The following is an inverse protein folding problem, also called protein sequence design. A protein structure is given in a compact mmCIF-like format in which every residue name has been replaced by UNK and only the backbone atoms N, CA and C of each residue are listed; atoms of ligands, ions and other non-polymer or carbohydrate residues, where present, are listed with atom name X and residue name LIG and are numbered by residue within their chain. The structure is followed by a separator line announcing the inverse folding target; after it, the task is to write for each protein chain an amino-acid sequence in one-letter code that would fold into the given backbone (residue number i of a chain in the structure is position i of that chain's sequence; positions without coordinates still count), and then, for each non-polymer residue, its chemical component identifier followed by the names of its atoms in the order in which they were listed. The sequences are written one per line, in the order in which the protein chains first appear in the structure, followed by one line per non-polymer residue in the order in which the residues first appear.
data_IF_262513773044
#
_entry.id   IF_262513773044
#
_cell.length_a   1.000
_cell.length_b   1.000
_cell.length_c   1.000
_cell.angle_alpha   90.00
_cell.angle_beta   90.00
_cell.angle_gamma   90.00
#
_symmetry.space_group_name_H-M   'P 1'
#
loop_
_entity.id
_entity.type
_entity.pdbx_description
1 polymer ?
#
# COMPACT_ATOMS: atom_id res chain seq x y z
N UNK A 1 4.56 7.62 17.58
CA UNK A 1 5.41 8.02 15.92
C UNK A 1 6.09 9.62 16.38
N UNK A 2 6.87 10.17 15.36
CA UNK A 2 7.27 10.89 15.46
C UNK A 2 7.57 11.41 13.97
N UNK A 3 7.90 10.68 12.84
CA UNK A 3 8.50 10.84 11.70
C UNK A 3 8.46 10.11 10.50
N UNK A 4 8.03 10.02 9.25
CA UNK A 4 7.74 9.31 8.33
C UNK A 4 8.43 9.72 7.01
N UNK A 5 8.65 8.61 6.24
CA UNK A 5 9.74 9.20 5.19
C UNK A 5 9.20 10.05 4.07
N UNK A 6 9.54 10.89 3.70
CA UNK A 6 9.34 11.86 2.29
C UNK A 6 9.88 10.51 0.80
N UNK A 7 9.18 10.50 0.20
CA UNK A 7 9.46 10.21 -1.05
C UNK A 7 8.05 10.68 -2.76
N UNK A 8 9.04 11.13 -3.37
CA UNK A 8 8.72 12.50 -4.42
C UNK A 8 7.30 13.25 -3.67
N UNK A 9 8.60 13.42 -2.63
CA UNK A 9 7.42 14.96 -2.26
C UNK A 9 6.34 14.86 -1.15
N UNK A 10 6.20 13.36 -1.18
CA UNK A 10 5.12 13.25 -0.40
C UNK A 10 5.40 12.21 1.03
N UNK A 11 4.54 12.05 2.34
CA UNK A 11 4.70 11.32 3.35
C UNK A 11 3.54 10.38 2.90
N UNK A 12 2.57 9.84 2.34
CA UNK A 12 1.79 8.98 1.35
C UNK A 12 2.45 8.48 0.58
N UNK A 13 1.69 7.12 0.43
CA UNK A 13 1.52 6.53 -1.41
C UNK A 13 0.03 5.99 -1.26
N UNK A 14 0.11 5.25 -2.25
CA UNK A 14 -1.41 4.42 -2.74
C UNK A 14 -1.21 3.52 -2.80
N UNK A 15 -2.56 2.46 -2.93
CA UNK A 15 -2.19 1.10 -3.59
C UNK A 15 -3.14 1.17 -4.95
N UNK A 16 -2.60 0.76 -5.89
CA UNK A 16 -2.70 0.44 -7.35
C UNK A 16 -3.79 -1.09 -7.35
N UNK A 17 -5.18 -0.97 -7.65
CA UNK A 17 -5.81 -1.65 -8.34
C UNK A 17 -5.33 -1.70 -9.86
N UNK A 18 -5.03 -3.26 -10.53
CA UNK A 18 -4.44 -3.62 -11.26
C UNK A 18 -5.47 -4.82 -12.17
N UNK A 19 -5.58 -4.66 -13.30
CA UNK A 19 -6.23 -5.73 -14.03
C UNK A 19 -5.63 -6.25 -15.56
N UNK A 20 -6.38 -7.64 -15.36
CA UNK A 20 -5.55 -7.79 -16.82
C UNK A 20 -6.39 -7.83 -18.00
N UNK A 21 -5.57 -7.27 -18.87
CA UNK A 21 -6.21 -6.47 -19.95
C UNK A 21 -6.78 -7.82 -21.19
N UNK A 22 -5.82 -9.11 -21.43
CA UNK A 22 -6.34 -9.88 -22.19
C UNK A 22 -7.94 -10.77 -21.64
N UNK A 23 -8.05 -10.81 -20.23
CA UNK A 23 -9.31 -11.03 -19.55
C UNK A 23 -10.18 -9.97 -19.48
N UNK A 24 -10.17 -8.58 -20.02
CA UNK A 24 -11.23 -7.83 -20.46
C UNK A 24 -11.21 -7.25 -18.97
N UNK A 25 -10.13 -7.27 -18.19
CA UNK A 25 -10.47 -6.53 -16.70
C UNK A 25 -9.86 -5.03 -16.80
N UNK A 26 -10.33 -4.03 -17.40
CA UNK A 26 -10.21 -2.47 -17.41
C UNK A 26 -11.13 -2.02 -16.35
N UNK A 27 -11.79 -2.10 -15.62
CA UNK A 27 -12.53 -1.39 -14.52
C UNK A 27 -13.13 -2.59 -13.53
N UNK A 28 -13.96 -1.96 -12.17
CA UNK A 28 -14.39 -2.17 -11.38
C UNK A 28 -15.53 -3.32 -11.84
N UNK A 29 -16.17 -2.78 -12.74
CA UNK A 29 -17.51 -4.14 -13.25
C UNK A 29 -16.81 -5.25 -13.85
N UNK A 30 -15.69 -5.57 -14.12
CA UNK A 30 -15.05 -6.31 -15.24
C UNK A 30 -14.58 -7.46 -14.53
N UNK A 31 -14.26 -6.78 -12.81
CA UNK A 31 -13.86 -7.71 -11.99
C UNK A 31 -14.76 -8.43 -11.02
N UNK A 32 -15.94 -8.47 -11.25
CA UNK A 32 -17.38 -9.54 -11.13
C UNK A 32 -17.19 -10.80 -11.55
N UNK A 33 -17.42 -11.92 -10.69
CA UNK A 33 -17.37 -13.08 -11.27
C UNK A 33 -15.77 -13.31 -11.83
N UNK A 34 -14.65 -12.72 -11.02
CA UNK A 34 -13.10 -13.16 -11.27
C UNK A 34 -12.40 -13.28 -10.11
N UNK A 35 -11.48 -13.80 -9.98
CA UNK A 35 -10.49 -13.79 -9.47
C UNK A 35 -9.49 -12.48 -9.24
N UNK A 36 -9.25 -11.85 -7.59
CA UNK A 36 -8.51 -10.77 -7.13
C UNK A 36 -7.62 -11.12 -6.52
N UNK A 37 -5.91 -11.13 -6.58
CA UNK A 37 -4.71 -11.13 -6.05
C UNK A 37 -4.64 -9.51 -5.27
N UNK A 38 -4.65 -10.04 -3.81
CA UNK A 38 -3.46 -10.09 -2.48
C UNK A 38 -2.57 -10.31 -2.05
N UNK A 39 -1.63 -9.59 -2.07
CA UNK A 39 -0.65 -9.37 -1.03
C UNK A 39 -0.63 -10.48 0.21
N UNK A 40 -0.09 -10.18 1.14
CA UNK A 40 -0.19 -10.46 2.52
C UNK A 40 -1.43 -10.28 3.28
N UNK A 41 -1.97 -10.81 4.15
CA UNK A 41 -3.23 -11.05 4.74
C UNK A 41 -3.32 -9.50 5.59
N UNK A 42 -2.01 -9.05 6.32
CA UNK A 42 -1.79 -8.33 6.79
C UNK A 42 -1.32 -6.80 6.64
N UNK A 43 -1.08 -7.01 5.09
CA UNK A 43 -0.99 -5.89 4.50
C UNK A 43 -1.88 -4.70 4.45
N UNK A 44 -1.44 -3.68 4.69
CA UNK A 44 -2.17 -1.85 4.33
C UNK A 44 -2.60 -2.38 3.20
N UNK A 45 -1.12 -2.13 2.09
CA UNK A 45 -1.51 -1.73 0.85
C UNK A 45 -1.56 -2.33 -0.26
N UNK A 46 -1.59 -3.84 -0.11
CA UNK A 46 -1.99 -4.96 -1.23
C UNK A 46 -2.87 -6.25 -0.45
N UNK A 47 -3.14 -5.47 0.85
CA UNK A 47 -4.64 -6.08 0.98
C UNK A 47 -5.87 -5.51 1.44
N UNK A 48 -5.70 -4.22 2.67
CA UNK A 48 -7.08 -3.69 3.17
C UNK A 48 -7.47 -2.30 2.68
N UNK A 49 -6.73 -1.81 1.70
CA UNK A 49 -6.66 -0.56 0.67
C UNK A 49 -7.31 -1.20 -0.44
N UNK A 50 -6.91 -2.09 -0.93
CA UNK A 50 -7.34 -2.95 -2.05
C UNK A 50 -9.01 -3.15 -2.06
N UNK A 51 -9.12 -3.81 -1.07
CA UNK A 51 -10.19 -4.52 -0.26
C UNK A 51 -11.49 -3.03 -0.13
N UNK A 52 -10.84 -2.17 0.57
CA UNK A 52 -11.88 -1.46 0.83
C UNK A 52 -12.17 -0.83 -0.29
N UNK A 53 -11.09 -0.11 -1.05
CA UNK A 53 -11.66 0.48 -2.33
C UNK A 53 -12.38 -0.41 -3.25
N UNK A 54 -12.78 -1.90 -3.48
CA UNK A 54 -13.37 -2.74 -4.18
C UNK A 54 -14.91 -2.51 -3.56
N UNK A 55 -15.05 -2.69 -2.23
CA UNK A 55 -16.05 -2.80 -1.35
C UNK A 55 -17.21 -0.83 -1.14
N UNK A 56 -15.92 0.32 -1.63
CA UNK A 56 -16.38 1.56 -1.83
C UNK A 56 -16.86 1.68 -3.23
N UNK A 57 -16.45 0.66 -4.28
CA UNK A 57 -17.84 0.68 -5.53
C UNK A 57 -18.22 -0.70 -5.65
N UNK A 58 -19.06 -0.97 -4.27
CA UNK A 58 -19.69 -1.76 -4.25
C UNK A 58 -19.63 -3.68 -4.74
N UNK A 59 -17.89 -3.77 -4.46
CA UNK A 59 -17.84 -4.89 -4.81
C UNK A 59 -17.49 -5.50 -3.18
N UNK A 60 -18.28 -6.77 -2.84
CA UNK A 60 -17.67 -7.68 -1.95
C UNK A 60 -16.76 -8.86 -2.68
N UNK A 61 -16.47 -9.39 -1.33
CA UNK A 61 -15.23 -10.72 -1.34
C UNK A 61 -16.13 -11.68 -1.12
N UNK A 62 -16.33 -12.69 -1.69
CA UNK A 62 -17.23 -13.96 -1.40
C UNK A 62 -18.15 -13.58 -2.17
N UNK A 63 -18.72 -12.52 -2.73
CA UNK A 63 -20.13 -12.44 -3.31
C UNK A 63 -19.78 -11.89 -4.70
N UNK A 64 -18.99 -11.13 -4.93
CA UNK A 64 -18.82 -10.38 -6.26
C UNK A 64 -17.62 -10.94 -7.27
N UNK A 65 -16.55 -11.26 -6.52
CA UNK A 65 -15.23 -11.68 -6.62
C UNK A 65 -14.48 -12.52 -5.53
N UNK A 66 -13.74 -13.61 -6.21
CA UNK A 66 -13.13 -14.50 -5.66
C UNK A 66 -11.25 -13.68 -5.18
N UNK A 67 -11.57 -14.08 -3.66
CA UNK A 67 -9.82 -13.13 -3.08
C UNK A 67 -8.96 -14.36 -3.06
N UNK A 68 -7.49 -14.14 -3.52
CA UNK A 68 -6.18 -15.35 -3.51
C UNK A 68 -4.97 -14.26 -2.86
N UNK A 69 -5.12 -14.98 -1.55
CA UNK A 69 -3.67 -14.28 -1.18
C UNK A 69 -2.45 -15.08 -1.59
N UNK A 70 -1.30 -14.16 -2.13
CA UNK A 70 -0.44 -14.49 -2.85
C UNK A 70 1.09 -14.16 -2.25
N UNK A 71 0.90 -13.29 -0.69
CA UNK A 71 2.14 -13.03 -0.01
C UNK A 71 3.26 -11.78 -0.23
N UNK A 72 3.74 -11.44 -1.67
CA UNK A 72 4.06 -10.01 -2.17
C UNK A 72 3.49 -9.48 -2.91
N UNK A 73 3.75 -8.27 -3.38
CA UNK A 73 3.27 -7.61 -4.42
C UNK A 73 3.68 -7.76 -5.49
N UNK A 74 5.29 -8.70 -5.89
CA UNK A 74 5.42 -8.68 -6.94
C UNK A 74 5.06 -9.78 -7.91
N UNK A 75 4.36 -10.74 -6.46
CA UNK A 75 4.03 -11.89 -6.92
C UNK A 75 2.26 -11.46 -7.66
N UNK A 76 1.57 -10.86 -7.23
CA UNK A 76 0.36 -9.94 -7.47
C UNK A 76 0.21 -9.72 -8.77
N UNK A 77 1.46 -8.50 -8.83
CA UNK A 77 1.70 -8.18 -10.42
C UNK A 77 1.68 -8.81 -11.25
N UNK A 78 2.74 -10.35 -11.32
CA UNK A 78 3.30 -11.16 -12.26
C UNK A 78 1.84 -12.49 -12.27
N UNK A 79 1.15 -12.70 -11.26
CA UNK A 79 -0.16 -13.27 -11.39
C UNK A 79 -1.27 -12.46 -12.56
N UNK A 80 -1.52 -11.06 -12.34
CA UNK A 80 -2.19 -10.25 -13.18
C UNK A 80 -1.69 -10.74 -14.26
N UNK A 81 -0.61 -10.38 -14.92
CA UNK A 81 -0.01 -10.21 -15.94
C UNK A 81 -0.35 -11.17 -16.06
N UNK A 82 0.43 -12.76 -15.78
CA UNK A 82 0.09 -14.11 -16.69
C UNK A 82 -1.37 -14.82 -17.05
N UNK A 83 -2.17 -13.76 -16.21
CA UNK A 83 -3.65 -14.62 -16.22
C UNK A 83 -4.24 -15.74 -15.05
N UNK A 84 -3.11 -15.69 -14.08
CA UNK A 84 -3.78 -16.53 -12.70
C UNK A 84 -4.33 -15.85 -11.70
N UNK A 85 -4.59 -14.68 -11.99
CA UNK A 85 -5.81 -13.62 -11.64
C UNK A 85 -5.60 -12.60 -12.30
N UNK A 86 -7.42 -12.19 -12.66
CA UNK A 86 -7.81 -11.43 -13.40
C UNK A 86 -7.73 -9.87 -12.85
N UNK A 87 -7.36 -9.71 -11.89
CA UNK A 87 -7.24 -8.33 -11.14
C UNK A 87 -6.64 -8.98 -10.13
N UNK A 88 -5.51 -7.56 -9.02
CA UNK A 88 -5.54 -7.38 -8.07
C UNK A 88 -4.67 -6.12 -7.28
N UNK A 89 -4.37 -6.28 -6.22
CA UNK A 89 -4.28 -5.04 -5.69
C UNK A 89 -2.78 -5.12 -4.99
N UNK A 90 -1.80 -3.62 -5.26
CA UNK A 90 -0.49 -3.95 -4.43
C UNK A 90 0.05 -2.30 -4.59
N UNK A 91 1.13 -2.12 -3.76
CA UNK A 91 1.43 -0.71 -3.63
C UNK A 91 1.62 0.05 -4.91
N UNK A 92 1.63 1.18 -4.86
CA UNK A 92 2.16 1.88 -6.56
C UNK A 92 3.05 2.20 -6.49
N UNK A 93 4.20 2.44 -6.20
CA UNK A 93 5.28 2.58 -5.96
C UNK A 93 6.43 1.34 -6.68
N UNK A 94 5.87 0.02 -5.91
CA UNK A 94 6.38 -1.51 -6.56
C UNK A 94 5.53 -1.25 -7.61
N UNK A 95 4.59 -0.92 -8.16
CA UNK A 95 4.05 -1.81 -9.68
C UNK A 95 4.90 -0.68 -10.81
N UNK A 96 4.79 1.00 -9.99
CA UNK A 96 5.38 1.57 -10.98
C UNK A 96 7.05 1.23 -10.78
N UNK A 97 7.76 0.97 -10.13
CA UNK A 97 8.80 0.72 -10.33
C UNK A 97 9.29 -1.18 -11.06
N UNK A 98 8.28 -1.88 -11.03
CA UNK A 98 8.28 -2.87 -11.87
C UNK A 98 8.34 -2.90 -13.16
N UNK A 99 7.21 -1.96 -13.51
CA UNK A 99 7.12 -1.01 -14.95
C UNK A 99 8.16 -0.52 -15.70
N UNK A 100 8.96 0.26 -15.01
CA UNK A 100 10.22 1.27 -15.02
C UNK A 100 11.45 -0.13 -15.35
N UNK A 101 11.16 -1.58 -14.29
CA UNK A 101 12.36 -2.57 -14.81
C UNK A 101 11.69 -3.66 -15.70
N UNK A 102 10.70 -2.73 -16.46
CA UNK A 102 10.64 -3.57 -17.83
C UNK A 102 9.99 -5.43 -17.39
N UNK A 103 9.58 -5.35 -15.74
CA UNK A 103 8.91 -6.73 -15.07
C UNK A 103 7.86 -6.71 -15.31
N UNK A 104 6.94 -5.43 -15.87
CA UNK A 104 5.38 -5.61 -16.22
C UNK A 104 5.27 -4.65 -17.72
N UNK A 105 4.63 -6.34 -18.63
CA UNK A 105 3.97 -5.60 -20.11
C UNK A 105 2.55 -5.09 -19.80
N UNK A 106 2.69 -3.26 -20.46
CA UNK A 106 1.96 -2.55 -20.10
C UNK A 106 0.64 -2.92 -21.23
N UNK A 107 1.28 -3.64 -22.11
CA UNK A 107 0.06 -4.46 -23.22
C UNK A 107 -1.03 -5.35 -22.22
N UNK A 108 -0.32 -5.95 -21.37
CA UNK A 108 -1.06 -7.36 -20.43
C UNK A 108 -1.64 -6.88 -19.26
N UNK A 109 -0.96 -5.44 -18.70
CA UNK A 109 -1.44 -4.99 -17.29
C UNK A 109 -1.92 -3.80 -17.24
N UNK A 110 -3.00 -3.19 -16.90
CA UNK A 110 -3.53 -2.03 -16.37
C UNK A 110 -3.78 -1.38 -15.41
N UNK A 111 -3.67 -0.31 -15.00
CA UNK A 111 -4.45 0.28 -13.75
C UNK A 111 -5.82 0.72 -13.95
N UNK A 112 -6.67 0.01 -13.01
CA UNK A 112 -7.68 0.54 -12.77
C UNK A 112 -8.33 1.87 -12.19
N UNK A 113 -7.51 1.73 -10.69
CA UNK A 113 -7.85 2.73 -9.79
C UNK A 113 -6.70 2.95 -8.84
N UNK A 114 -6.41 4.08 -8.27
CA UNK A 114 -5.84 4.25 -6.96
C UNK A 114 -6.91 4.25 -5.89
N UNK A 115 -6.00 3.90 -4.61
CA UNK A 115 -6.47 3.97 -3.23
C UNK A 115 -6.77 5.55 -2.91
N UNK A 116 -7.43 5.78 -1.66
CA UNK A 116 -6.98 7.22 -1.10
C UNK A 116 -5.23 6.58 -0.64
N UNK A 117 -4.93 8.00 0.09
CA UNK A 117 -3.35 8.08 0.36
C UNK A 117 -3.32 7.37 1.78
N UNK A 118 -2.21 6.63 1.40
CA UNK A 118 -1.70 5.48 2.73
C UNK A 118 -0.75 6.34 3.08
N UNK A 119 -0.46 6.69 5.09
CA UNK A 119 0.77 6.99 5.46
C UNK A 119 1.57 6.38 4.74
N UNK A 120 2.98 6.95 5.08
CA UNK A 120 4.23 5.92 5.12
C UNK A 120 4.49 5.50 6.54
N UNK A 121 5.02 4.17 6.45
CA UNK A 121 5.67 3.69 7.61
C UNK A 121 6.38 4.76 9.12
N UNK A 122 5.92 4.53 10.10
CA UNK A 122 5.87 5.46 11.27
C UNK A 122 7.33 4.82 11.46
N UNK A 123 7.97 6.25 12.11
CA UNK A 123 9.34 6.19 12.80
C UNK A 123 9.11 6.22 14.22
N UNK A 124 8.98 5.48 14.66
CA UNK A 124 8.51 5.19 16.10
C UNK A 124 9.72 5.36 17.18
N UNK A 125 9.43 5.91 18.90
CA UNK A 125 10.50 5.65 19.81
C UNK A 125 9.71 5.61 21.55
N UNK A 126 10.22 4.62 22.16
CA UNK A 126 9.43 4.58 23.47
C UNK A 126 8.68 5.60 24.24
N UNK A 127 7.61 6.10 24.75
CA UNK A 127 6.98 6.82 25.50
C UNK A 127 8.12 6.85 26.72
N UNK A 128 9.06 6.35 27.42
CA UNK A 128 10.16 6.96 28.73
C UNK A 128 10.72 7.50 28.22
N UNK A 129 11.92 7.41 26.67
CA UNK A 129 12.63 8.22 27.03
C UNK A 129 12.19 9.55 26.99
N UNK A 130 13.25 10.26 27.72
CA UNK A 130 13.55 11.44 28.06
C UNK A 130 12.87 13.05 27.42
N UNK A 131 12.15 13.59 27.73
CA UNK A 131 11.33 14.84 26.21
C UNK A 131 12.87 15.49 25.73
N UNK A 132 14.00 16.09 26.44
CA UNK A 132 14.87 16.69 25.64
C UNK A 132 15.40 15.70 24.48
N UNK A 133 15.60 14.11 24.87
CA UNK A 133 16.16 13.37 23.87
C UNK A 133 15.00 12.41 22.96
N UNK A 134 13.85 13.04 22.75
CA UNK A 134 12.50 12.65 21.80
C UNK A 134 12.91 13.94 21.21
N UNK A 135 13.46 15.28 21.65
CA UNK A 135 13.13 16.36 20.38
C UNK A 135 13.99 16.30 19.79
N UNK A 136 15.65 15.92 20.59
CA UNK A 136 17.03 15.81 19.69
C UNK A 136 16.81 15.04 18.63
N UNK A 137 16.23 13.67 19.15
CA UNK A 137 16.07 12.62 17.90
C UNK A 137 14.92 12.89 16.57
N UNK A 138 14.00 13.74 17.19
CA UNK A 138 13.03 14.32 16.15
C UNK A 138 13.17 15.32 15.49
N UNK A 139 13.90 16.30 15.63
CA UNK A 139 14.65 17.20 15.00
C UNK A 139 16.09 16.88 14.13
N UNK A 140 16.83 16.12 14.57
CA UNK A 140 17.56 15.22 13.91
C UNK A 140 17.16 14.81 12.41
N UNK A 141 15.85 13.87 12.70
CA UNK A 141 15.52 13.13 11.73
C UNK A 141 14.58 14.06 10.87
N UNK A 142 13.87 15.08 11.11
CA UNK A 142 13.35 16.33 10.07
C UNK A 142 14.01 17.05 9.33
N UNK A 143 15.33 17.33 9.85
CA UNK A 143 16.24 18.26 9.31
C UNK A 143 17.13 17.56 8.25
N UNK A 144 17.27 16.38 8.74
CA UNK A 144 18.10 14.92 7.61
C UNK A 144 18.42 15.56 6.31
N UNK A 145 19.29 16.30 5.59
CA UNK A 145 19.53 16.40 4.05
C UNK A 145 20.51 15.73 3.52
N UNK A 146 21.52 15.04 3.89
CA UNK A 146 22.44 14.23 3.77
C UNK A 146 21.47 12.70 3.23
N UNK A 147 22.06 13.59 1.14
CA UNK A 147 21.57 12.15 0.57
C UNK A 147 22.32 10.90 0.91
N UNK A 148 23.44 10.79 1.42
CA UNK A 148 24.10 9.08 1.69
C UNK A 148 23.79 8.77 2.67
N UNK A 149 23.13 9.56 3.69
CA UNK A 149 22.44 9.12 4.37
C UNK A 149 20.76 8.55 4.38
N UNK A 150 20.28 9.50 3.71
CA UNK A 150 18.89 8.67 2.99
C UNK A 150 18.54 8.14 2.27
N UNK A 151 19.47 7.93 1.24
CA UNK A 151 19.48 6.87 0.33
C UNK A 151 19.50 5.32 0.39
N UNK A 152 20.07 5.15 1.74
CA UNK A 152 19.57 3.30 2.29
C UNK A 152 17.93 3.23 2.49
N UNK A 153 17.22 4.41 3.28
CA UNK A 153 16.01 4.30 3.50
C UNK A 153 14.90 4.76 2.17
N UNK A 154 15.73 5.08 1.07
CA UNK A 154 14.97 5.30 -0.20
C UNK A 154 14.10 6.06 0.37
N UNK A 155 14.58 7.31 0.61
CA UNK A 155 13.72 8.73 0.87
C UNK A 155 14.10 9.88 0.68
N UNK A 156 13.43 10.84 0.45
CA UNK A 156 14.08 12.20 -0.16
C UNK A 156 14.30 13.30 1.34
N UNK A 157 13.71 12.49 2.25
CA UNK A 157 13.78 13.50 3.79
C UNK A 157 12.92 12.71 4.76
N UNK A 158 12.62 12.95 5.77
CA UNK A 158 11.59 12.58 6.63
C UNK A 158 10.72 14.10 7.17
N UNK A 159 9.55 13.57 6.99
CA UNK A 159 8.01 14.59 7.28
C UNK A 159 7.58 13.99 9.07
N UNK A 160 7.07 15.58 9.63
CA UNK A 160 6.61 15.11 11.31
C UNK A 160 5.49 14.12 10.75
N UNK A 161 4.91 13.21 11.27
CA UNK A 161 4.14 12.21 11.75
C UNK A 161 3.33 12.05 13.31
N UNK A 162 1.73 11.94 13.06
CA UNK A 162 1.51 11.87 13.99
C UNK A 162 0.55 10.55 14.49
N UNK A 163 0.51 9.99 15.85
CA UNK A 163 -0.71 9.04 15.85
C UNK A 163 -2.17 9.40 14.95
N UNK A 164 -2.38 10.90 14.37
CA UNK A 164 -4.30 10.80 13.81
C UNK A 164 -3.98 11.04 12.85
N UNK A 165 -2.35 11.17 11.60
CA UNK A 165 -2.09 10.70 10.79
C UNK A 165 -2.90 8.99 9.94
N UNK A 166 -2.65 8.03 10.88
CA UNK A 166 -2.94 6.46 11.05
C UNK A 166 -4.49 6.43 10.97
N UNK A 167 -5.37 7.54 11.16
CA UNK A 167 -6.89 6.71 11.62
C UNK A 167 -7.57 6.86 10.48
N UNK A 168 -6.84 6.84 9.02
CA UNK A 168 -7.67 6.44 7.91
C UNK A 168 -7.27 4.82 7.77
N UNK A 169 -6.09 4.46 8.26
CA UNK A 169 -6.15 2.96 8.48
C UNK A 169 -6.70 2.41 9.24
N UNK A 170 -7.11 2.74 10.74
CA UNK A 170 -8.08 2.31 11.45
C UNK A 170 -9.32 2.21 11.34
N UNK A 171 -9.69 3.27 10.59
CA UNK A 171 -10.72 3.43 9.90
C UNK A 171 -11.34 2.18 8.94
N UNK A 172 -10.23 1.86 7.56
CA UNK A 172 -10.32 1.47 6.64
C UNK A 172 -10.42 -0.29 7.59
N UNK A 173 -9.56 -0.51 8.30
CA UNK A 173 -9.70 -1.45 9.98
C UNK A 173 -11.36 -2.29 9.77
N UNK A 174 -11.79 -0.68 10.46
CA UNK A 174 -13.27 -1.57 11.10
C UNK A 174 -14.08 -0.98 10.16
N UNK A 175 -14.08 -0.60 8.82
CA UNK A 175 -15.03 -0.71 7.67
C UNK A 175 -15.03 -2.27 6.91
N UNK A 176 -13.89 -3.40 6.97
CA UNK A 176 -13.78 -4.37 6.75
C UNK A 176 -13.86 -5.27 7.82
N UNK A 177 -14.04 -5.16 8.75
CA UNK A 177 -14.55 -5.77 10.28
C UNK A 177 -13.18 -6.41 10.08
N UNK A 178 -11.85 -5.76 10.66
CA UNK A 178 -10.61 -6.39 10.95
C UNK A 178 -10.59 -5.63 12.25
N UNK A 179 -9.87 -7.00 12.88
CA UNK A 179 -8.99 -6.72 14.47
C UNK A 179 -8.02 -6.51 14.29
N UNK A 180 -7.34 -5.18 13.93
CA UNK A 180 -6.06 -5.42 13.48
C UNK A 180 -4.92 -5.42 14.78
N UNK A 181 -5.14 -5.77 16.04
CA UNK A 181 -4.68 -6.10 16.96
C UNK A 181 -4.11 -7.74 16.65
N UNK A 182 -4.70 -8.42 16.21
CA UNK A 182 -4.46 -10.30 15.42
C UNK A 182 -3.09 -10.28 14.51
N UNK A 183 -2.73 -9.00 13.88
CA UNK A 183 -1.51 -8.58 12.94
C UNK A 183 -0.62 -8.35 13.84
N UNK A 184 -0.90 -8.25 15.28
CA UNK A 184 1.05 -7.82 15.99
C UNK A 184 0.90 -9.21 16.70
N UNK A 185 2.36 -10.23 16.07
CA UNK A 185 3.17 -10.82 16.42
C UNK A 185 4.30 -9.70 17.65
#
# INVERSE_FOLDING_TARGET
PFAARIKGGTKTYNSCLIGNTEAGVTDFEAIKGKTFAFGDPASTSSRMFPELTLKENGLTKGEDYEGVFLGAHDAVALAVQNGNAQAGGMACPIFESMKEKGKIDDTKVTLIAKSAPIPQYPWTMRSSLKPELKETISTTFIELNDESVLKPFKADGFAVITDQDYDGIRKAGDLLGLDLGKFVN
#
